data_IF_537949076636
#
_entry.id   IF_537949076636
#
_cell.length_a   1.000
_cell.length_b   1.000
_cell.length_c   1.000
_cell.angle_alpha   90.00
_cell.angle_beta   90.00
_cell.angle_gamma   90.00
#
_symmetry.space_group_name_H-M   'P 1'
#
loop_
_entity.id
_entity.type
_entity.pdbx_description
1 polymer ?
#
# COMPACT_ATOMS: atom_id res chain seq x y z
N UNK A 1 -7.26 -17.68 1.86
CA UNK A 1 -7.18 -16.35 1.70
C UNK A 1 -6.89 -15.79 1.18
N UNK A 2 -7.56 -14.74 0.48
CA UNK A 2 -7.15 -13.83 -0.73
C UNK A 2 -5.93 -12.75 -0.28
N UNK A 3 -5.16 -12.64 -1.42
CA UNK A 3 -4.14 -11.26 -1.23
C UNK A 3 -3.75 -10.59 -1.84
N UNK A 4 -3.68 -9.43 -2.22
CA UNK A 4 -4.10 -8.58 -3.22
C UNK A 4 -1.79 -8.20 -2.92
N UNK A 5 -1.03 -7.84 -4.25
CA UNK A 5 0.14 -7.37 -3.58
C UNK A 5 -0.29 -5.84 -4.57
N UNK A 6 0.30 -4.99 -4.24
CA UNK A 6 0.20 -3.55 -4.63
C UNK A 6 1.69 -3.15 -4.34
N UNK A 7 2.39 -2.42 -5.44
CA UNK A 7 3.66 -1.70 -5.16
C UNK A 7 4.70 -1.65 -6.78
N UNK A 8 5.69 -1.13 -6.43
CA UNK A 8 6.75 -0.83 -7.27
C UNK A 8 7.21 -1.88 -8.10
N UNK A 9 8.41 -1.62 -9.02
CA UNK A 9 9.54 -2.44 -9.62
C UNK A 9 10.06 -3.68 -8.13
N UNK A 10 9.74 -3.53 -6.90
CA UNK A 10 10.27 -4.54 -5.66
C UNK A 10 9.24 -5.44 -5.72
N UNK A 11 8.10 -4.92 -6.34
CA UNK A 11 7.16 -6.43 -6.56
C UNK A 11 6.55 -6.88 -7.54
N UNK A 12 6.87 -5.81 -8.71
CA UNK A 12 7.02 -6.08 -10.17
C UNK A 12 7.82 -7.38 -10.85
N UNK A 13 8.92 -7.02 -10.41
CA UNK A 13 10.17 -7.86 -11.12
C UNK A 13 10.51 -9.40 -10.49
N UNK A 14 10.24 -9.89 -11.32
CA UNK A 14 10.56 -11.69 -10.75
C UNK A 14 11.79 -12.20 -10.18
N UNK A 15 12.87 -11.06 -10.72
CA UNK A 15 14.42 -11.43 -10.14
C UNK A 15 14.48 -11.05 -8.87
N UNK A 16 13.49 -10.40 -7.81
CA UNK A 16 13.55 -10.53 -6.65
C UNK A 16 12.53 -11.60 -5.95
N UNK A 17 11.61 -12.16 -6.92
CA UNK A 17 10.94 -13.36 -6.36
C UNK A 17 10.22 -13.12 -5.13
N UNK A 18 9.79 -11.30 -4.96
CA UNK A 18 9.05 -10.97 -3.64
C UNK A 18 7.59 -11.92 -3.48
N UNK A 19 6.69 -12.24 -4.46
CA UNK A 19 5.60 -12.72 -4.09
C UNK A 19 5.59 -14.10 -4.13
N UNK A 20 6.71 -14.71 -4.77
CA UNK A 20 6.82 -16.14 -3.99
C UNK A 20 7.18 -16.16 -2.51
N UNK A 21 8.43 -15.26 -1.99
CA UNK A 21 8.49 -15.09 -1.14
C UNK A 21 6.95 -15.10 0.30
N UNK A 22 6.44 -13.89 -0.50
CA UNK A 22 4.99 -13.94 0.29
C UNK A 22 3.98 -14.92 -0.06
N UNK A 23 3.99 -16.04 -1.01
CA UNK A 23 3.19 -17.22 -0.95
C UNK A 23 3.54 -18.02 -0.26
N UNK A 24 5.40 -18.15 0.25
CA UNK A 24 5.66 -18.98 0.90
C UNK A 24 5.42 -18.78 2.85
N UNK A 25 5.51 -17.51 2.89
CA UNK A 25 5.88 -17.49 4.23
C UNK A 25 4.32 -17.17 4.67
N UNK A 26 2.94 -17.02 3.57
CA UNK A 26 1.90 -16.88 3.91
C UNK A 26 0.97 -18.00 4.04
N UNK A 27 1.64 -19.05 3.34
CA UNK A 27 1.25 -19.90 2.63
C UNK A 27 -0.63 -19.89 1.78
N UNK A 28 -0.26 -19.08 1.12
CA UNK A 28 -1.56 -17.94 0.85
C UNK A 28 -1.38 -17.89 -0.89
N UNK A 29 -2.31 -18.01 -1.59
CA UNK A 29 -2.14 -17.13 -3.04
C UNK A 29 -2.13 -15.88 -3.28
N UNK A 30 -1.25 -15.15 -3.70
CA UNK A 30 -0.95 -14.08 -3.98
C UNK A 30 -1.29 -13.67 -5.42
N UNK A 31 -2.10 -12.66 -5.78
CA UNK A 31 -2.04 -11.44 -6.76
C UNK A 31 -1.45 -10.83 -6.94
N UNK A 32 -0.46 -10.16 -8.19
CA UNK A 32 0.63 -9.42 -7.85
C UNK A 32 -0.48 -8.21 -8.80
N UNK A 33 -0.55 -6.87 -8.40
CA UNK A 33 -1.13 -5.79 -9.54
C UNK A 33 -0.14 -4.41 -8.57
N UNK A 34 1.35 -4.90 -8.45
CA UNK A 34 2.45 -4.15 -8.54
C UNK A 34 2.82 -3.65 -10.25
N UNK A 35 3.40 -2.71 -10.25
CA UNK A 35 3.79 -1.99 -11.55
C UNK A 35 5.13 -1.52 -11.71
N UNK A 36 5.97 -1.91 -12.78
CA UNK A 36 7.32 -1.23 -12.69
C UNK A 36 7.21 0.45 -13.15
N UNK A 37 8.48 0.99 -13.14
CA UNK A 37 8.50 2.68 -13.36
C UNK A 37 7.05 3.40 -12.66
N UNK A 38 5.73 3.02 -12.39
CA UNK A 38 5.47 4.00 -12.37
C UNK A 38 5.17 4.57 -10.62
N UNK A 39 6.19 4.00 -9.82
CA UNK A 39 5.92 4.75 -8.11
C UNK A 39 4.56 3.68 -7.23
N UNK A 40 4.39 4.08 -6.40
CA UNK A 40 3.56 3.14 -5.18
C UNK A 40 2.33 3.35 -5.38
N UNK A 41 1.95 5.18 -5.79
CA UNK A 41 0.76 5.53 -5.63
C UNK A 41 -0.08 5.15 -7.03
N UNK A 42 -0.13 5.34 -8.02
CA UNK A 42 -0.46 5.18 -9.46
C UNK A 42 -1.03 3.77 -9.21
N UNK A 43 -0.50 2.33 -8.87
CA UNK A 43 -0.71 1.04 -8.92
C UNK A 43 -1.64 0.89 -8.42
N UNK A 44 -1.58 1.52 -6.86
CA UNK A 44 -2.80 1.25 -6.09
C UNK A 44 -4.34 2.10 -6.50
N UNK A 45 -3.77 3.21 -7.04
CA UNK A 45 -5.18 3.71 -7.07
C UNK A 45 -5.65 3.16 -8.28
N UNK A 46 -5.18 3.08 -9.71
CA UNK A 46 -5.33 1.90 -10.86
C UNK A 46 -6.06 0.94 -10.41
N UNK A 47 -5.59 0.13 -9.17
CA UNK A 47 -6.00 -1.41 -8.62
C UNK A 47 -7.16 -1.09 -8.03
N UNK A 48 -7.70 0.22 -7.20
CA UNK A 48 -8.77 0.04 -6.14
C UNK A 48 -9.88 0.45 -7.41
N UNK A 49 -9.22 0.92 -8.70
CA UNK A 49 -11.02 1.08 -9.79
C UNK A 49 -10.73 -0.59 -10.95
N UNK A 50 -9.94 -1.74 -10.80
CA UNK A 50 -10.33 -2.34 -11.15
C UNK A 50 -11.43 -3.32 -10.52
N UNK A 51 -12.38 -3.87 -11.76
CA UNK A 51 -13.29 -4.93 -11.04
C UNK A 51 -13.00 -6.35 -10.51
N UNK A 52 -11.35 -6.59 -10.59
CA UNK A 52 -11.49 -7.25 -9.43
C UNK A 52 -11.64 -7.03 -8.22
N UNK A 53 -10.89 -5.72 -7.95
CA UNK A 53 -11.20 -4.73 -6.43
C UNK A 53 -12.86 -4.91 -6.21
N UNK A 54 -13.22 -4.17 -6.88
CA UNK A 54 -14.97 -4.03 -6.90
C UNK A 54 -15.86 -5.16 -6.27
N UNK A 55 -15.73 -6.48 -7.61
CA UNK A 55 -16.33 -7.58 -7.13
C UNK A 55 -15.67 -8.46 -5.81
N UNK A 56 -14.43 -8.82 -5.93
CA UNK A 56 -13.96 -9.67 -5.38
C UNK A 56 -13.04 -9.26 -4.34
N UNK A 57 -13.11 -7.98 -3.80
CA UNK A 57 -12.23 -7.45 -2.83
C UNK A 57 -10.59 -8.77 -1.80
N UNK A 58 -10.01 -8.78 -2.19
CA UNK A 58 -9.16 -9.76 -1.31
C UNK A 58 -9.69 -9.84 0.55
N UNK A 59 -8.85 -10.39 1.39
CA UNK A 59 -9.34 -10.15 2.72
C UNK A 59 -7.85 -9.37 3.25
N UNK A 60 -6.83 -8.94 2.22
CA UNK A 60 -5.72 -8.58 2.79
C UNK A 60 -5.20 -8.06 1.57
N UNK A 61 -4.78 -6.90 1.32
CA UNK A 61 -4.17 -6.24 0.26
C UNK A 61 -2.58 -5.93 0.85
N UNK A 62 -1.22 -5.92 0.55
CA UNK A 62 -0.02 -5.61 0.77
C UNK A 62 -0.05 -4.78 0.16
N UNK A 63 0.46 -3.32 0.33
CA UNK A 63 0.63 -2.19 0.04
C UNK A 63 2.25 -1.76 -0.24
N UNK A 64 3.46 -2.10 -0.95
CA UNK A 64 4.84 -2.00 -1.01
C UNK A 64 4.89 -0.68 -0.94
N UNK A 65 5.45 0.18 -0.50
CA UNK A 65 5.86 1.27 -0.84
C UNK A 65 7.28 2.01 0.10
N UNK A 66 8.64 2.28 -1.33
CA UNK A 66 9.96 2.45 -0.87
C UNK A 66 9.62 4.06 -0.35
N UNK A 67 10.78 4.17 1.23
CA UNK A 67 10.37 5.55 1.83
C UNK A 67 10.72 7.11 1.26
N UNK A 68 11.63 6.39 -0.34
CA UNK A 68 11.87 7.74 -1.12
C UNK A 68 10.83 8.27 -1.67
N UNK A 69 9.71 7.90 -1.96
CA UNK A 69 8.37 8.14 -2.99
C UNK A 69 7.81 8.97 -1.87
N UNK A 70 7.68 9.06 -0.69
CA UNK A 70 7.30 9.69 0.07
C UNK A 70 7.09 11.72 0.45
N UNK A 71 8.14 11.64 -0.09
CA UNK A 71 8.53 12.97 -0.44
C UNK A 71 7.93 13.48 -2.04
N UNK A 72 7.81 12.23 -2.91
CA UNK A 72 7.75 12.50 -4.04
C UNK A 72 6.29 13.12 -5.06
N UNK A 73 6.48 14.04 -5.65
CA UNK A 73 5.60 14.33 -6.45
C UNK A 73 4.77 13.02 -7.08
N UNK A 74 3.87 12.84 -7.30
CA UNK A 74 2.62 12.25 -8.04
C UNK A 74 1.80 12.43 -9.23
N UNK A 75 2.23 12.43 -10.07
CA UNK A 75 1.14 12.92 -11.14
C UNK A 75 -0.22 11.95 -11.27
N UNK A 76 -1.13 12.62 -10.99
CA UNK A 76 -2.50 11.75 -10.74
C UNK A 76 -3.67 12.85 -11.93
N UNK A 77 -3.34 12.88 -13.24
CA UNK A 77 -4.19 13.31 -13.57
C UNK A 77 -4.45 12.89 -14.65
N UNK A 78 -4.35 11.46 -14.78
CA UNK A 78 -5.11 10.66 -15.22
C UNK A 78 -6.72 9.84 -14.48
N UNK A 79 -6.50 10.42 -13.38
CA UNK A 79 -7.63 10.05 -11.92
C UNK A 79 -8.53 11.33 -12.15
N UNK A 80 -10.27 10.94 -11.94
CA UNK A 80 -11.26 12.11 -11.89
C UNK A 80 -10.49 12.71 -10.86
N UNK A 81 -10.20 14.24 -10.91
CA UNK A 81 -10.19 14.81 -9.61
C UNK A 81 -11.16 15.17 -8.81
N UNK A 82 -12.73 14.69 -8.83
CA UNK A 82 -13.66 14.84 -7.87
C UNK A 82 -13.44 13.44 -6.88
N UNK A 83 -12.91 12.23 -7.73
CA UNK A 83 -12.35 10.87 -6.97
C UNK A 83 -11.05 11.04 -5.82
N UNK A 84 -10.22 11.46 -6.31
CA UNK A 84 -8.70 12.33 -5.46
C UNK A 84 -9.65 12.83 -4.58
N UNK A 85 -10.37 14.34 -4.67
CA UNK A 85 -10.43 14.07 -3.42
C UNK A 85 -11.47 13.98 -2.19
N UNK A 86 -12.13 13.01 -2.84
CA UNK A 86 -13.09 12.04 -2.02
C UNK A 86 -12.33 11.15 -1.05
N UNK A 87 -10.94 10.76 -2.05
CA UNK A 87 -9.90 10.13 -1.52
C UNK A 87 -9.03 10.47 -0.19
N UNK A 88 -8.94 11.63 -0.23
CA UNK A 88 -7.77 12.59 0.67
C UNK A 88 -9.33 13.10 1.57
N UNK A 89 -10.04 13.14 1.36
CA UNK A 89 -11.36 13.90 2.46
C UNK A 89 -11.87 12.30 3.40
N UNK A 90 -11.34 11.50 3.01
CA UNK A 90 -11.47 10.45 3.74
C UNK A 90 -11.07 10.09 5.40
N UNK A 91 -9.71 11.31 5.46
CA UNK A 91 -9.49 11.65 6.86
C UNK A 91 -9.56 12.28 7.66
N UNK A 92 -10.96 12.74 7.05
CA UNK A 92 -12.05 14.11 8.34
C UNK A 92 -12.63 13.35 9.57
N UNK A 93 -12.71 11.48 8.56
CA UNK A 93 -14.03 10.87 9.10
C UNK A 93 -12.85 9.65 10.36
N UNK A 94 -11.66 10.02 10.29
CA UNK A 94 -10.30 9.11 11.12
C UNK A 94 -9.67 9.29 11.98
N UNK A 95 -9.74 10.91 12.20
CA UNK A 95 -8.98 11.90 13.42
C UNK A 95 -8.84 11.11 14.47
N UNK A 96 -9.62 10.16 15.12
CA UNK A 96 -9.46 9.29 16.19
C UNK A 96 -8.77 7.88 16.56
N UNK A 97 -8.50 8.17 15.41
CA UNK A 97 -7.40 6.65 15.09
C UNK A 97 -5.73 6.75 15.49
N UNK A 98 -5.04 7.91 15.72
CA UNK A 98 -3.89 8.25 16.54
C UNK A 98 -3.60 8.70 17.62
N UNK A 99 -4.97 8.96 18.36
CA UNK A 99 -4.94 9.84 19.89
C UNK A 99 -5.19 8.51 20.77
N UNK A 100 -5.32 7.03 19.95
CA UNK A 100 -5.48 6.19 20.41
C UNK A 100 -4.17 5.14 20.99
N UNK A 101 -3.03 5.78 20.09
CA UNK A 101 -1.75 5.54 20.68
C UNK A 101 -1.18 5.80 21.85
N UNK A 102 -0.67 5.03 23.03
CA UNK A 102 -0.07 5.52 24.42
C UNK A 102 1.17 6.39 23.89
N UNK A 103 1.42 6.61 24.55
CA UNK A 103 3.01 7.58 24.36
C UNK A 103 4.03 6.34 24.51
N UNK A 104 5.12 5.99 23.64
CA UNK A 104 5.58 4.48 23.50
C UNK A 104 6.70 5.41 24.69
N UNK A 105 7.10 4.75 26.20
CA UNK A 105 8.22 5.38 27.08
C UNK A 105 9.43 4.93 25.78
N UNK A 106 10.27 6.10 25.89
CA UNK A 106 11.69 6.29 25.06
C UNK A 106 12.50 4.78 26.08
N UNK A 107 13.02 3.92 25.72
CA UNK A 107 14.00 3.30 26.56
C UNK A 107 15.11 4.52 27.74
N UNK A 108 15.27 3.59 28.55
CA UNK A 108 15.92 4.51 29.96
C UNK A 108 17.70 4.41 28.98
N UNK A 109 17.96 5.51 28.66
CA UNK A 109 19.24 5.27 28.05
C UNK A 109 20.31 5.15 29.71
N UNK A 110 20.81 3.81 29.96
CA UNK A 110 21.54 3.38 31.09
C UNK A 110 23.28 4.28 30.87
N UNK A 111 23.15 4.56 32.15
CA UNK A 111 24.20 5.39 32.58
C UNK A 111 25.44 4.35 32.89
N UNK A 112 26.59 4.44 32.60
CA UNK A 112 27.62 4.07 33.21
C UNK A 112 28.66 5.26 32.99
#
# INVERSE_FOLDING_TARGET
MAVGLVGTSYSANPNWNFVGALKQALRSDVVNYAEDGHGPILPMLKYLQTDAFKNTPPQVVIWEFPERYLPAHNDLGEFDPKWIAELKKSRDTQENVALNAKPSESPNRAQN
#
